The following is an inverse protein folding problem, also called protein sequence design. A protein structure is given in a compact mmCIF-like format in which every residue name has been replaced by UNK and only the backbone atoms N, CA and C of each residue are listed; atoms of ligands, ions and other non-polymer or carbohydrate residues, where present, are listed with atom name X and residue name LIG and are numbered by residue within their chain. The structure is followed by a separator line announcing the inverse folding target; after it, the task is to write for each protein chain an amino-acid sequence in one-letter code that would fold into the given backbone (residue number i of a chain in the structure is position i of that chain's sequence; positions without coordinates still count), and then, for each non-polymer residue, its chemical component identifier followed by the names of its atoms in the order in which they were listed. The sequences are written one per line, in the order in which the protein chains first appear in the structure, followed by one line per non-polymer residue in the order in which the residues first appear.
data_IF_041874012085
#
_entry.id   IF_041874012085
#
_cell.length_a   1.000
_cell.length_b   1.000
_cell.length_c   1.000
_cell.angle_alpha   90.00
_cell.angle_beta   90.00
_cell.angle_gamma   90.00
#
_symmetry.space_group_name_H-M   'P 1'
#
loop_
_entity.id
_entity.type
_entity.pdbx_description
1 polymer ?
#
# COMPACT_ATOMS: atom_id res chain seq x y z
N UNK A 1 21.63 -10.59 37.80
CA UNK A 1 20.95 -10.97 36.59
C UNK A 1 20.73 -10.22 35.71
N UNK A 2 21.47 -10.29 34.64
CA UNK A 2 21.29 -9.07 33.58
C UNK A 2 20.29 -9.13 32.49
N UNK A 3 19.14 -8.47 32.49
CA UNK A 3 18.25 -8.17 31.58
C UNK A 3 19.15 -7.56 30.26
N UNK A 4 19.56 -8.45 29.36
CA UNK A 4 20.45 -8.11 27.99
C UNK A 4 19.40 -8.28 26.64
N UNK A 5 19.76 -7.93 26.02
CA UNK A 5 18.91 -7.91 24.73
C UNK A 5 18.35 -9.48 24.46
N UNK A 6 18.88 -10.32 24.68
CA UNK A 6 18.61 -11.89 24.96
C UNK A 6 16.84 -11.79 24.92
N UNK A 7 17.18 -11.43 26.37
CA UNK A 7 15.91 -11.78 27.35
C UNK A 7 14.66 -10.71 26.60
N UNK A 8 15.02 -9.48 26.00
CA UNK A 8 13.80 -9.07 25.29
C UNK A 8 13.53 -9.83 24.37
N UNK A 9 14.29 -10.04 23.42
CA UNK A 9 13.83 -11.06 21.92
C UNK A 9 13.33 -12.61 22.62
N UNK A 10 13.02 -12.67 23.59
CA UNK A 10 12.62 -14.17 24.19
C UNK A 10 11.30 -13.33 24.49
N UNK A 11 11.09 -12.32 25.06
CA UNK A 11 9.79 -11.93 25.46
C UNK A 11 8.83 -11.20 24.36
N UNK A 12 9.68 -10.87 23.03
CA UNK A 12 8.98 -10.32 21.77
C UNK A 12 8.00 -11.71 21.10
N UNK A 13 8.64 -12.18 20.98
CA UNK A 13 8.47 -13.57 20.28
C UNK A 13 7.35 -14.15 21.11
N UNK A 14 7.57 -14.12 22.60
CA UNK A 14 6.12 -14.30 23.64
C UNK A 14 5.05 -13.83 22.71
N UNK A 15 5.22 -12.45 22.75
CA UNK A 15 3.80 -11.54 22.56
C UNK A 15 4.01 -11.75 21.28
N UNK A 16 4.52 -11.83 19.99
CA UNK A 16 4.14 -12.39 18.75
C UNK A 16 3.38 -13.38 18.43
N UNK A 17 3.87 -14.35 19.58
CA UNK A 17 3.06 -15.58 19.55
C UNK A 17 1.22 -15.19 20.01
N UNK A 18 0.89 -14.68 21.15
CA UNK A 18 -0.02 -14.50 21.92
C UNK A 18 -0.68 -13.55 21.20
N UNK A 19 -0.43 -12.51 21.14
CA UNK A 19 -1.11 -11.15 19.78
C UNK A 19 -1.21 -11.69 18.39
N UNK A 20 -0.30 -13.01 17.53
CA UNK A 20 -0.07 -12.83 16.19
C UNK A 20 0.61 -11.82 15.93
N UNK A 21 0.77 -11.87 14.10
CA UNK A 21 1.41 -11.37 13.04
C UNK A 21 0.59 -10.54 12.49
N UNK A 22 -0.47 -10.86 12.40
CA UNK A 22 -1.82 -9.86 12.16
C UNK A 22 -1.84 -8.13 12.74
N UNK A 23 -2.51 -8.89 14.06
CA UNK A 23 -3.11 -7.84 15.17
C UNK A 23 -1.32 -6.75 15.14
N UNK A 24 -0.66 -7.20 15.17
CA UNK A 24 0.65 -6.36 15.44
C UNK A 24 1.26 -5.16 14.04
N UNK A 25 0.91 -6.68 13.32
CA UNK A 25 1.35 -5.28 12.26
C UNK A 25 0.32 -3.99 11.75
N UNK A 26 -0.63 -4.47 12.57
CA UNK A 26 -2.25 -3.47 11.80
C UNK A 26 -1.76 -2.34 12.75
N UNK A 27 -1.30 -2.36 13.92
CA UNK A 27 -1.35 -1.58 15.37
C UNK A 27 -0.06 -1.36 15.36
N UNK A 28 1.32 -1.61 14.54
CA UNK A 28 2.36 -0.93 14.44
C UNK A 28 2.30 -0.08 12.88
N UNK A 29 1.43 -0.36 11.99
CA UNK A 29 0.97 0.63 10.90
C UNK A 29 0.54 1.99 11.43
N UNK A 30 -0.36 1.84 12.58
CA UNK A 30 -1.30 2.76 12.87
C UNK A 30 -0.18 3.63 14.00
N UNK A 31 0.54 3.22 14.69
CA UNK A 31 1.63 4.15 15.50
C UNK A 31 2.65 4.95 14.52
N UNK A 32 3.37 3.88 13.52
CA UNK A 32 4.07 4.44 12.85
C UNK A 32 3.79 6.02 11.99
N UNK A 33 2.36 5.56 11.30
CA UNK A 33 1.96 7.28 10.90
C UNK A 33 2.00 8.05 12.13
N UNK A 34 1.34 7.87 13.30
CA UNK A 34 1.45 9.19 14.28
C UNK A 34 2.88 9.59 14.90
N UNK A 35 3.80 8.06 14.95
CA UNK A 35 5.13 8.77 15.10
C UNK A 35 5.47 9.48 14.44
N UNK A 36 5.76 9.78 13.06
CA UNK A 36 6.18 9.99 11.77
C UNK A 36 5.30 11.37 11.62
N UNK A 37 4.46 11.30 11.86
CA UNK A 37 3.77 12.60 12.18
C UNK A 37 4.39 13.36 12.85
N UNK A 38 4.30 13.13 14.26
CA UNK A 38 5.20 13.65 15.26
C UNK A 38 6.31 14.26 14.95
N UNK A 39 6.99 13.13 14.44
CA UNK A 39 8.14 13.61 14.10
C UNK A 39 8.39 14.62 12.80
N UNK A 40 7.14 14.80 12.34
CA UNK A 40 7.63 16.18 11.38
C UNK A 40 7.19 17.20 11.49
N UNK A 41 5.69 17.18 12.33
CA UNK A 41 5.77 18.41 13.56
C UNK A 41 7.15 19.16 13.83
N UNK A 42 7.73 18.32 14.65
CA UNK A 42 8.76 18.70 15.44
C UNK A 42 9.95 19.55 14.67
N UNK A 43 9.75 18.69 13.15
CA UNK A 43 11.00 19.10 12.64
C UNK A 43 10.88 20.27 11.74
N UNK A 44 9.42 20.17 11.38
CA UNK A 44 8.57 21.91 11.12
C UNK A 44 8.84 22.35 11.56
N UNK A 45 8.68 22.54 13.02
CA UNK A 45 9.02 23.84 14.45
C UNK A 45 10.31 24.18 14.32
N UNK A 46 11.37 23.44 14.05
CA UNK A 46 12.92 23.72 13.83
C UNK A 46 12.95 24.10 12.66
N UNK A 47 12.33 23.98 11.35
CA UNK A 47 12.66 24.73 10.55
C UNK A 47 11.70 25.75 9.80
N UNK A 48 11.83 27.42 9.85
CA UNK A 48 11.42 28.23 9.08
C UNK A 48 10.43 27.63 7.63
N UNK A 49 9.75 28.36 7.12
CA UNK A 49 8.83 27.40 5.80
C UNK A 49 9.51 27.63 4.95
N UNK A 50 10.55 26.87 4.59
CA UNK A 50 11.20 26.87 2.89
C UNK A 50 10.82 25.26 2.77
N UNK A 51 9.68 25.32 1.81
CA UNK A 51 9.45 24.00 0.54
C UNK A 51 8.52 22.90 1.55
N UNK A 52 7.64 23.21 1.80
CA UNK A 52 6.44 22.12 1.48
C UNK A 52 6.56 21.49 -0.16
N UNK A 53 7.17 20.80 -0.42
CA UNK A 53 7.08 19.93 -1.50
C UNK A 53 5.48 18.67 -1.44
N UNK A 54 5.02 19.48 -2.20
CA UNK A 54 3.73 18.81 -2.27
C UNK A 54 3.97 17.22 -2.98
N UNK A 55 4.21 16.62 -2.07
CA UNK A 55 3.78 15.01 -2.70
C UNK A 55 3.00 14.70 -2.33
N UNK A 56 1.17 14.77 -3.13
CA UNK A 56 0.40 13.64 -3.28
C UNK A 56 -0.19 13.84 -4.06
N UNK A 57 -0.73 13.05 -4.66
CA UNK A 57 -0.72 11.56 -4.09
C UNK A 57 -0.47 10.25 -5.48
N UNK A 58 0.06 8.97 -5.00
CA UNK A 58 -0.25 7.78 -5.76
C UNK A 58 -1.31 6.98 -5.23
N UNK A 59 -2.24 6.98 -6.27
CA UNK A 59 -3.19 5.78 -5.27
C UNK A 59 -2.71 4.20 -5.75
N UNK A 60 -2.37 3.33 -4.86
CA UNK A 60 -2.29 1.83 -5.17
C UNK A 60 -1.69 1.07 -4.21
N UNK A 61 -2.17 0.54 -2.74
CA UNK A 61 -2.67 -0.88 -3.45
C UNK A 61 -4.24 -1.39 -2.09
N UNK A 62 -5.11 -1.25 -3.28
CA UNK A 62 -6.25 -2.16 -3.00
C UNK A 62 -6.05 -3.30 -2.04
N UNK A 63 -6.35 -3.03 -0.96
CA UNK A 63 -7.27 -4.17 -0.46
C UNK A 63 -8.59 -5.01 -1.02
N UNK A 64 -7.70 -5.72 -1.85
CA UNK A 64 -8.47 -6.97 -2.53
C UNK A 64 -8.88 -8.32 -1.68
N UNK A 65 -9.46 -8.21 -0.85
CA UNK A 65 -9.91 -9.54 -0.52
C UNK A 65 -12.00 -9.27 -1.18
N UNK A 66 -11.55 -10.00 -1.89
CA UNK A 66 -13.00 -10.13 -2.46
C UNK A 66 -12.90 -10.91 -3.53
N UNK A 67 -13.28 -12.44 -3.52
CA UNK A 67 -13.96 -13.73 -4.34
C UNK A 67 -14.67 -13.21 -5.37
N UNK A 68 -14.02 -13.95 -6.14
CA UNK A 68 -14.38 -14.27 -7.60
C UNK A 68 -15.59 -13.65 -8.51
N UNK A 69 -15.54 -13.86 -9.05
CA UNK A 69 -16.30 -13.72 -10.72
C UNK A 69 -15.32 -13.15 -11.97
N UNK A 70 -15.25 -14.28 -13.21
CA UNK A 70 -14.00 -14.25 -14.34
C UNK A 70 -15.43 -13.58 -15.16
N UNK A 71 -15.16 -12.79 -15.80
CA UNK A 71 -15.27 -12.79 -17.42
C UNK A 71 -14.32 -12.63 -18.50
N UNK A 72 -14.19 -13.87 -18.60
CA UNK A 72 -13.30 -13.83 -20.15
C UNK A 72 -13.99 -13.10 -21.30
N UNK A 73 -13.18 -13.02 -22.31
CA UNK A 73 -13.56 -12.05 -23.49
C UNK A 73 -13.42 -11.05 -23.85
N UNK A 74 -12.28 -10.13 -24.54
CA UNK A 74 -11.96 -10.40 -25.83
C UNK A 74 -10.31 -10.09 -25.99
N UNK A 75 -9.44 -10.88 -26.70
CA UNK A 75 -8.17 -10.89 -27.04
C UNK A 75 -8.59 -10.20 -29.10
N UNK A 76 -8.17 -9.24 -28.90
CA UNK A 76 -7.62 -8.97 -30.85
C UNK A 76 -7.55 -10.00 -31.53
N UNK A 77 -8.50 -8.81 -32.95
CA UNK A 77 -8.67 -9.41 -34.36
C UNK A 77 -9.38 -8.51 -34.94
N UNK A 78 -8.26 -7.80 -36.08
CA UNK A 78 -8.44 -7.36 -37.19
C UNK A 78 -9.75 -6.73 -38.24
N UNK A 79 -8.92 -5.82 -38.64
CA UNK A 79 -10.50 -4.65 -39.74
C UNK A 79 -10.11 -5.24 -40.88
N UNK A 80 -10.48 -6.81 -41.41
CA UNK A 80 -10.49 -7.01 -42.59
C UNK A 80 -11.88 -6.41 -43.17
N UNK A 81 -11.55 -6.36 -44.25
CA UNK A 81 -12.51 -5.74 -45.47
C UNK A 81 -14.24 -6.06 -45.66
N UNK A 82 -15.25 -5.20 -45.40
CA UNK A 82 -16.03 -5.40 -46.87
C UNK A 82 -17.25 -4.35 -46.76
N UNK A 83 -17.77 -3.88 -47.91
CA UNK A 83 -18.11 -2.72 -47.90
C UNK A 83 -17.62 -1.89 -49.09
N UNK A 84 -18.09 -1.95 -50.30
CA UNK A 84 -19.64 -1.91 -51.00
C UNK A 84 -19.49 -1.70 -52.16
N UNK A 85 -19.80 -2.60 -52.93
CA UNK A 85 -20.16 -2.61 -54.53
C UNK A 85 -21.23 -2.17 -54.94
N UNK A 86 -21.12 -0.46 -55.12
CA UNK A 86 -22.03 0.13 -56.17
C UNK A 86 -21.60 1.29 -56.48
N UNK A 87 -21.42 1.73 -57.88
CA UNK A 87 -21.39 2.99 -58.41
C UNK A 87 -20.89 3.37 -59.88
N UNK A 88 -21.34 2.76 -60.73
CA UNK A 88 -20.69 3.68 -62.12
C UNK A 88 -19.59 3.12 -62.75
N UNK A 89 -19.64 1.82 -63.80
CA UNK A 89 -19.39 1.80 -64.99
C UNK A 89 -19.27 0.29 -65.79
#
# INVERSE_FOLDING_TARGET
MNVGPWQLLIVAVVILVLFGRGRISEMMGDFGKGIKSFKQGMNEEARSPERIDHHTPAPTTTTTGEKTATPTANATGTPAATGDTDKSS
#
